data_IF_377102086159
#
_entry.id   IF_377102086159
#
_cell.length_a   1.000
_cell.length_b   1.000
_cell.length_c   1.000
_cell.angle_alpha   90.00
_cell.angle_beta   90.00
_cell.angle_gamma   90.00
#
_symmetry.space_group_name_H-M   'P 1'
#
loop_
_entity.id
_entity.type
_entity.pdbx_description
1 polymer ?
#
# COMPACT_ATOMS: atom_id res chain seq x y z
N UNK A 1 -1.10 20.96 11.60
CA UNK A 1 -2.22 20.73 11.14
C UNK A 1 -2.52 19.25 11.12
N UNK A 2 -3.73 19.47 11.95
CA UNK A 2 -4.59 18.33 12.38
C UNK A 2 -4.64 17.16 11.48
N UNK A 3 -4.08 16.00 11.37
CA UNK A 3 -4.85 14.68 10.19
C UNK A 3 -5.79 14.40 10.08
N UNK A 4 -6.91 14.88 10.79
CA UNK A 4 -8.40 15.04 10.65
C UNK A 4 -8.95 15.35 9.61
N UNK A 5 -8.24 16.74 8.60
CA UNK A 5 -8.74 17.27 7.12
C UNK A 5 -8.16 16.55 5.96
N UNK A 6 -7.40 15.78 6.22
CA UNK A 6 -6.89 14.89 5.42
C UNK A 6 -7.43 13.23 4.84
N UNK A 7 -8.51 13.50 5.47
CA UNK A 7 -9.60 12.07 5.65
C UNK A 7 -10.40 12.22 4.35
N UNK A 8 -10.29 11.36 3.18
CA UNK A 8 -12.05 10.83 2.28
C UNK A 8 -12.82 11.01 3.11
N UNK A 9 -13.85 11.78 3.48
CA UNK A 9 -15.39 11.48 3.89
C UNK A 9 -14.90 11.39 5.35
N UNK A 10 -13.83 12.05 5.82
CA UNK A 10 -13.63 12.26 6.99
C UNK A 10 -13.44 10.60 8.00
N UNK A 11 -13.38 9.27 7.02
CA UNK A 11 -13.07 8.19 7.07
C UNK A 11 -12.07 7.53 7.75
N UNK A 12 -11.71 6.82 8.75
CA UNK A 12 -10.82 6.09 8.88
C UNK A 12 -10.04 5.67 8.13
N UNK A 13 -8.52 5.84 7.87
CA UNK A 13 -7.81 5.21 7.32
C UNK A 13 -7.69 3.83 7.13
N UNK A 14 -7.75 3.21 6.08
CA UNK A 14 -7.63 1.82 5.57
C UNK A 14 -6.85 1.01 6.19
N UNK A 15 -6.53 -0.12 6.33
CA UNK A 15 -5.54 -1.19 7.15
C UNK A 15 -6.05 -2.67 6.70
N UNK A 16 -4.47 -4.03 6.92
CA UNK A 16 -4.80 -4.70 6.73
C UNK A 16 -5.71 -5.68 7.90
N UNK A 17 -5.52 -4.11 9.18
CA UNK A 17 -5.90 -5.01 10.22
C UNK A 17 -6.83 -3.50 10.70
N UNK A 18 -7.70 -4.25 12.10
CA UNK A 18 -8.78 -3.25 12.65
C UNK A 18 -7.77 -2.77 14.51
N UNK A 19 -6.35 -3.26 14.59
CA UNK A 19 -5.85 -2.94 15.47
C UNK A 19 -5.16 -1.47 15.39
N UNK A 20 -5.15 -1.21 16.34
CA UNK A 20 -4.22 0.42 16.32
C UNK A 20 -2.54 0.04 16.13
N UNK A 21 -2.43 0.11 15.42
CA UNK A 21 -0.46 -0.03 14.86
C UNK A 21 0.01 1.24 15.53
N UNK A 22 1.34 0.90 16.03
CA UNK A 22 2.17 1.60 16.39
C UNK A 22 3.20 2.19 14.79
N UNK A 23 2.52 3.25 14.27
CA UNK A 23 3.52 3.99 13.64
C UNK A 23 4.84 4.53 14.17
N UNK A 24 5.61 4.15 13.36
CA UNK A 24 6.86 4.57 13.55
C UNK A 24 7.56 5.62 12.64
N UNK A 25 6.37 6.60 12.85
CA UNK A 25 6.24 8.18 12.48
C UNK A 25 7.73 8.85 13.77
N UNK A 26 8.46 9.43 12.98
CA UNK A 26 9.50 10.06 13.45
C UNK A 26 9.48 11.11 13.43
N UNK A 27 8.02 11.73 13.75
CA UNK A 27 7.51 12.80 13.99
C UNK A 27 7.47 12.56 15.52
N UNK A 28 9.26 13.41 16.48
CA UNK A 28 9.04 13.67 17.63
C UNK A 28 8.23 15.05 18.36
N UNK A 29 6.93 14.55 18.93
CA UNK A 29 5.73 15.41 19.07
C UNK A 29 4.46 15.32 19.41
N UNK A 30 3.79 14.06 19.01
CA UNK A 30 2.43 13.89 19.20
C UNK A 30 2.30 13.15 20.67
N UNK A 31 1.63 14.20 21.71
CA UNK A 31 1.48 13.41 23.18
C UNK A 31 0.49 12.59 22.55
N UNK A 32 0.25 11.70 23.77
CA UNK A 32 -0.30 10.52 23.72
C UNK A 32 -2.34 10.87 23.82
N UNK A 33 -2.43 11.18 22.88
CA UNK A 33 -4.46 11.59 22.76
C UNK A 33 -4.54 10.28 22.31
N UNK A 34 -5.30 9.29 23.80
CA UNK A 34 -5.91 8.49 23.13
C UNK A 34 -7.50 8.96 22.67
N UNK A 35 -6.95 8.66 21.02
CA UNK A 35 -8.08 9.25 20.09
C UNK A 35 -8.63 7.77 19.37
N UNK A 36 -10.08 7.18 19.64
CA UNK A 36 -10.30 6.50 18.63
C UNK A 36 -10.39 6.80 17.21
N UNK A 37 -9.59 7.81 17.20
CA UNK A 37 -9.55 8.72 15.64
C UNK A 37 -8.44 7.86 14.82
N UNK A 38 -7.32 6.86 15.89
CA UNK A 38 -6.05 6.41 15.59
C UNK A 38 -6.54 4.95 14.64
N UNK A 39 -7.77 4.22 15.38
CA UNK A 39 -7.90 2.78 15.10
C UNK A 39 -8.17 2.89 13.43
N UNK A 40 -7.38 2.24 12.55
CA UNK A 40 -7.55 2.10 11.46
C UNK A 40 -8.73 1.33 10.94
N UNK A 41 -9.37 1.19 9.59
CA UNK A 41 -10.81 0.43 9.56
C UNK A 41 -9.86 -0.79 8.68
N UNK A 42 -10.09 -2.13 9.02
CA UNK A 42 -9.59 -3.25 8.43
C UNK A 42 -10.19 -3.33 6.63
N UNK A 43 -9.42 -3.21 6.22
CA UNK A 43 -9.94 -3.42 4.16
C UNK A 43 -11.19 -4.41 4.50
N UNK A 44 -12.20 -4.72 3.67
CA UNK A 44 -13.07 -5.54 3.65
C UNK A 44 -12.45 -6.33 2.16
N UNK A 45 -12.51 -7.77 2.15
CA UNK A 45 -12.06 -8.34 1.11
C UNK A 45 -12.47 -8.46 -0.26
N UNK A 46 -13.85 -7.09 -0.65
CA UNK A 46 -14.40 -7.02 -1.81
C UNK A 46 -14.16 -5.49 -1.79
N UNK A 47 -13.28 -4.73 -0.73
CA UNK A 47 -12.77 -3.54 -1.03
C UNK A 47 -11.19 -3.65 -1.65
N UNK A 48 -10.56 -4.99 -1.70
CA UNK A 48 -9.22 -5.03 -2.10
C UNK A 48 -9.00 -4.44 -3.79
N UNK A 49 -9.89 -4.98 -4.72
CA UNK A 49 -10.01 -4.80 -6.20
C UNK A 49 -10.05 -3.40 -6.24
N UNK A 50 -10.74 -2.54 -5.99
CA UNK A 50 -11.36 -1.28 -5.51
C UNK A 50 -10.22 -1.18 -5.55
N UNK A 51 -9.37 -1.07 -4.67
CA UNK A 51 -7.79 -0.65 -4.25
C UNK A 51 -7.08 -0.67 -5.21
N UNK A 52 -7.04 -1.83 -5.41
CA UNK A 52 -6.07 -2.21 -7.14
C UNK A 52 -6.06 -1.82 -8.39
N UNK A 53 -7.74 -1.20 -8.22
CA UNK A 53 -7.96 -0.29 -9.39
C UNK A 53 -7.72 0.83 -9.10
N UNK A 54 -7.39 1.72 -7.90
CA UNK A 54 -7.34 2.88 -7.57
C UNK A 54 -5.70 2.92 -8.17
N UNK A 55 -4.90 1.92 -8.13
CA UNK A 55 -3.24 2.12 -8.32
C UNK A 55 -3.42 2.30 -9.92
N UNK A 56 -4.00 1.29 -10.29
CA UNK A 56 -4.11 1.39 -12.11
C UNK A 56 -4.62 2.25 -12.51
N UNK A 57 -5.65 3.05 -12.16
CA UNK A 57 -5.87 4.52 -12.72
C UNK A 57 -4.88 5.52 -12.49
N UNK A 58 -3.93 5.82 -10.75
CA UNK A 58 -3.02 6.47 -10.67
C UNK A 58 -1.85 6.43 -11.70
N UNK A 59 -1.34 5.04 -12.19
CA UNK A 59 -0.26 5.04 -13.13
C UNK A 59 -1.09 5.05 -14.38
N UNK A 60 -2.12 5.18 -15.00
CA UNK A 60 -2.93 5.57 -15.90
C UNK A 60 -2.58 7.15 -16.44
N UNK A 61 -3.13 8.26 -15.14
CA UNK A 61 -2.98 9.26 -15.16
C UNK A 61 -1.44 9.84 -14.90
N UNK A 62 -0.56 8.85 -14.26
CA UNK A 62 1.04 9.10 -14.52
C UNK A 62 1.23 9.87 -16.06
N UNK A 63 0.75 8.60 -16.55
CA UNK A 63 1.46 8.41 -18.07
C UNK A 63 0.58 9.33 -19.12
N UNK A 64 -0.37 9.44 -18.54
CA UNK A 64 -1.25 10.54 -19.02
C UNK A 64 -0.57 12.08 -19.33
N UNK A 65 -0.11 12.34 -17.64
CA UNK A 65 0.58 13.24 -17.46
C UNK A 65 2.00 13.60 -17.65
N UNK A 66 2.54 12.62 -18.79
CA UNK A 66 3.89 12.73 -19.26
C UNK A 66 5.29 11.85 -18.10
N UNK A 67 4.90 11.26 -17.34
CA UNK A 67 5.64 10.39 -16.54
C UNK A 67 6.05 9.79 -17.44
N UNK A 68 7.75 9.26 -17.42
CA UNK A 68 8.15 8.03 -17.73
C UNK A 68 8.04 7.03 -17.00
N UNK A 69 7.65 7.11 -15.85
CA UNK A 69 7.41 5.74 -14.66
C UNK A 69 6.81 5.38 -13.78
N UNK A 70 6.76 4.75 -12.86
CA UNK A 70 5.49 4.95 -11.48
C UNK A 70 6.48 3.56 -10.45
N UNK A 71 6.51 4.08 -9.72
CA UNK A 71 6.94 3.18 -8.01
C UNK A 71 6.18 2.81 -7.01
N UNK A 72 5.49 2.15 -7.42
CA UNK A 72 4.66 1.96 -5.78
C UNK A 72 5.45 1.39 -4.23
N UNK A 73 5.17 1.93 -3.37
CA UNK A 73 5.75 2.50 -2.11
C UNK A 73 4.97 1.47 -1.38
N UNK A 74 5.40 0.37 -1.15
CA UNK A 74 5.34 -0.64 -0.28
C UNK A 74 6.20 -0.74 1.04
N UNK A 75 6.75 0.46 1.59
CA UNK A 75 7.42 0.26 2.43
C UNK A 75 6.83 1.07 3.90
N UNK A 76 7.82 1.42 4.87
CA UNK A 76 7.81 2.79 5.86
C UNK A 76 6.37 2.45 6.54
N UNK A 77 5.54 1.18 7.09
CA UNK A 77 4.68 1.31 7.34
C UNK A 77 3.50 1.48 6.54
N UNK A 78 3.46 2.20 5.37
CA UNK A 78 2.63 2.14 4.55
C UNK A 78 1.03 0.92 4.36
N UNK A 79 0.44 1.23 3.54
CA UNK A 79 -0.81 -0.14 3.41
C UNK A 79 -0.62 -1.49 2.84
N UNK A 80 0.83 -1.37 1.78
CA UNK A 80 1.12 -2.48 0.97
C UNK A 80 1.91 -3.44 2.61
N UNK A 81 2.89 -2.50 3.10
CA UNK A 81 3.94 -3.08 4.04
C UNK A 81 2.77 -3.84 5.01
N UNK A 82 1.46 -3.15 5.30
CA UNK A 82 0.72 -3.88 6.66
C UNK A 82 0.03 -5.17 5.94
N UNK A 83 -0.37 -5.57 4.49
CA UNK A 83 -0.30 -6.33 3.78
C UNK A 83 0.58 -7.55 3.88
N UNK A 84 2.04 -7.24 3.99
CA UNK A 84 2.75 -8.23 3.98
C UNK A 84 3.79 -8.84 5.50
N UNK A 85 3.33 -7.54 6.15
CA UNK A 85 4.09 -8.34 7.71
C UNK A 85 2.94 -8.92 8.67
N UNK A 86 2.90 -10.18 9.10
CA UNK A 86 2.74 -10.76 9.72
C UNK A 86 2.15 -10.47 11.37
N UNK A 87 3.57 -9.37 11.60
CA UNK A 87 2.68 -8.86 12.62
C UNK A 87 2.10 -8.11 12.72
N UNK A 88 1.64 -7.41 11.82
CA UNK A 88 0.14 -6.26 11.31
C UNK A 88 -1.05 -7.04 11.10
N UNK A 89 -0.40 -7.82 9.79
CA UNK A 89 -1.76 -8.56 9.05
C UNK A 89 -2.34 -9.75 9.97
N UNK A 90 -3.34 -9.54 10.80
CA UNK A 90 -4.17 -10.38 10.97
C UNK A 90 -4.99 -10.87 10.55
N UNK A 91 -5.13 -11.18 8.94
CA UNK A 91 -6.04 -11.57 8.12
C UNK A 91 -5.94 -12.77 7.94
N UNK A 92 -7.34 -13.66 7.93
CA UNK A 92 -7.28 -14.81 7.44
C UNK A 92 -7.88 -15.61 6.18
N UNK A 93 -8.54 -14.51 5.55
CA UNK A 93 -8.81 -14.04 4.42
C UNK A 93 -8.15 -14.19 3.19
N UNK A 94 -7.89 -14.65 2.18
CA UNK A 94 -7.28 -14.74 0.86
C UNK A 94 -7.29 -13.35 0.19
N UNK A 95 -6.24 -12.75 0.33
CA UNK A 95 -5.86 -11.74 -0.45
C UNK A 95 -4.92 -11.93 -1.64
N UNK A 96 -5.49 -12.09 -2.90
CA UNK A 96 -4.16 -11.91 -3.89
C UNK A 96 -3.38 -11.25 -3.67
N UNK A 97 -1.81 -11.38 -3.60
CA UNK A 97 -1.04 -10.14 -3.44
C UNK A 97 -0.73 -9.85 -5.34
N UNK A 98 -1.17 -10.22 -6.10
CA UNK A 98 -0.58 -10.35 -7.57
C UNK A 98 -0.08 -8.72 -7.57
N UNK A 99 0.46 -7.87 -8.23
CA UNK A 99 0.95 -6.61 -9.19
C UNK A 99 0.56 -6.45 -10.70
N UNK A 100 0.29 -7.95 -11.10
CA UNK A 100 0.24 -8.21 -12.85
C UNK A 100 -1.31 -6.97 -13.09
N UNK A 101 -2.19 -6.98 -12.18
CA UNK A 101 -3.18 -6.02 -13.14
C UNK A 101 -2.30 -4.49 -12.95
N UNK A 102 -1.32 -4.25 -12.09
CA UNK A 102 -1.14 -2.85 -12.63
C UNK A 102 0.04 -2.71 -13.31
N UNK A 103 0.76 -3.79 -13.51
CA UNK A 103 1.73 -4.05 -14.23
C UNK A 103 0.81 -3.89 -15.81
N UNK A 104 -0.12 -4.94 -15.92
CA UNK A 104 -0.56 -4.98 -17.24
C UNK A 104 -1.45 -3.26 -17.16
N UNK A 105 -1.51 -2.23 -16.98
CA UNK A 105 -1.91 -1.15 -16.57
C UNK A 105 -1.09 0.20 -17.24
N UNK A 106 0.14 -0.14 -16.79
CA UNK A 106 1.19 0.49 -17.44
C UNK A 106 2.02 -0.06 -17.84
N UNK A 107 2.77 0.39 -19.17
CA UNK A 107 3.44 0.19 -20.30
C UNK A 107 4.95 0.93 -20.01
N UNK A 108 5.25 1.75 -18.95
CA UNK A 108 6.75 2.35 -18.85
C UNK A 108 7.47 1.47 -17.92
N UNK A 109 8.65 2.28 -17.12
CA UNK A 109 9.60 1.77 -16.23
C UNK A 109 8.39 1.19 -15.06
N UNK A 110 7.88 0.10 -14.46
CA UNK A 110 7.41 -0.63 -12.92
C UNK A 110 8.37 -0.50 -12.19
N UNK A 111 8.58 -0.06 -10.80
CA UNK A 111 9.03 -0.49 -10.05
C UNK A 111 8.21 -0.98 -8.45
N UNK A 112 8.69 -1.88 -7.91
CA UNK A 112 8.06 -2.14 -6.91
C UNK A 112 8.90 -2.11 -5.35
N UNK A 113 8.83 -0.83 -4.62
CA UNK A 113 9.69 -0.30 -3.60
C UNK A 113 9.13 -1.63 -2.27
N UNK A 114 9.77 -1.85 -1.35
CA UNK A 114 9.37 -2.29 -0.11
C UNK A 114 8.68 -3.24 0.15
N UNK A 115 8.82 -4.49 1.06
CA UNK A 115 8.18 -5.62 1.51
C UNK A 115 8.14 -6.70 0.53
N UNK A 116 9.38 -6.61 -0.14
CA UNK A 116 9.37 -7.98 -0.96
C UNK A 116 10.84 -8.73 -0.06
N UNK A 117 10.62 -9.61 0.45
CA UNK A 117 12.08 -10.54 0.71
C UNK A 117 12.93 -10.79 -0.73
N UNK A 118 13.83 -10.98 -0.71
CA UNK A 118 14.62 -11.21 -1.81
C UNK A 118 14.58 -12.44 -2.79
N UNK A 119 13.83 -13.33 -2.25
CA UNK A 119 13.65 -14.72 -3.01
C UNK A 119 12.17 -13.96 -3.83
N UNK A 120 11.21 -13.19 -3.23
CA UNK A 120 9.89 -12.66 -3.78
C UNK A 120 10.14 -11.85 -4.40
N UNK A 121 11.02 -10.97 -4.42
CA UNK A 121 11.54 -10.30 -5.47
C UNK A 121 11.98 -10.87 -6.70
N UNK A 122 13.22 -11.50 -6.53
CA UNK A 122 13.40 -12.44 -7.51
C UNK A 122 11.96 -12.60 -8.11
N UNK A 123 11.50 -13.36 -8.12
CA UNK A 123 10.37 -14.40 -8.73
C UNK A 123 9.57 -13.62 -9.60
N UNK A 124 8.96 -12.45 -8.61
CA UNK A 124 8.24 -11.10 -9.46
C UNK A 124 8.60 -10.47 -10.32
N UNK A 125 10.08 -10.07 -10.55
CA UNK A 125 10.25 -9.75 -11.80
C UNK A 125 10.79 -10.48 -12.73
N UNK A 126 11.00 -11.97 -12.86
CA UNK A 126 11.08 -13.25 -13.20
C UNK A 126 9.56 -13.37 -14.27
N UNK A 127 8.46 -13.23 -13.37
CA UNK A 127 7.64 -13.81 -14.01
C UNK A 127 6.57 -12.45 -14.52
N UNK A 128 7.44 -11.60 -14.84
CA UNK A 128 6.92 -10.20 -15.38
C UNK A 128 6.00 -9.11 -14.90
N UNK A 129 6.08 -9.61 -13.23
CA UNK A 129 4.91 -8.71 -12.59
C UNK A 129 5.80 -7.25 -12.35
N UNK A 130 7.05 -7.23 -12.24
CA UNK A 130 7.78 -5.32 -12.31
C UNK A 130 8.93 -5.74 -12.69
N UNK A 131 9.63 -4.83 -13.11
CA UNK A 131 10.30 -4.37 -14.12
C UNK A 131 11.71 -4.58 -13.02
N UNK A 132 11.80 -3.84 -12.00
CA UNK A 132 12.70 -4.03 -10.97
C UNK A 132 12.08 -4.03 -9.60
N UNK A 133 12.75 -5.01 -8.53
CA UNK A 133 12.35 -4.09 -6.75
C UNK A 133 13.79 -3.69 -6.55
N UNK A 134 12.78 -2.31 -5.41
CA UNK A 134 13.76 -2.15 -4.48
C UNK A 134 13.28 -2.12 -3.36
N UNK A 135 14.83 -3.29 -2.67
CA UNK A 135 14.86 -3.52 -1.09
C UNK A 135 14.71 -2.36 -0.46
#
# INVERSE_FOLDING_TARGET
>A
MEQKELRPNGQAPISSTDKPLKQQTGSKGAEETTNESRIPRRLKTDEIPHVVNDFRLAARNAIEAGFDGVEIHGAHGYLLEQFMKDAVNDRSDECSHSLLPMRKAFNGSFIAAGGYRREDGINVVAENGTDLVAF
#
